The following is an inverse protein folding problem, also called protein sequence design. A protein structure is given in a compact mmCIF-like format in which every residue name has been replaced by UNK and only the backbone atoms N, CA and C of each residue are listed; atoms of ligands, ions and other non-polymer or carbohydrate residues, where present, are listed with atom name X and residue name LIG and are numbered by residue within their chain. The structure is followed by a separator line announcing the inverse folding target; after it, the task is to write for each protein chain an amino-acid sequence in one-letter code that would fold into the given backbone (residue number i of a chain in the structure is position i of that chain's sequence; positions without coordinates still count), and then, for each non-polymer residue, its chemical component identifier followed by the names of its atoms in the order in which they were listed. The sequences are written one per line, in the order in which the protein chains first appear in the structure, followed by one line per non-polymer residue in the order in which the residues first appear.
data_IF_336086956882
#
_entry.id   IF_336086956882
#
_cell.length_a   1.000
_cell.length_b   1.000
_cell.length_c   1.000
_cell.angle_alpha   90.00
_cell.angle_beta   90.00
_cell.angle_gamma   90.00
#
_symmetry.space_group_name_H-M   'P 1'
#
loop_
_entity.id
_entity.type
_entity.pdbx_description
1 polymer ?
#
# COMPACT_ATOMS: atom_id res chain seq x y z
N UNK A 1 17.72 -25.29 4.57
CA UNK A 1 16.75 -25.14 3.84
C UNK A 1 15.94 -23.70 4.21
N UNK A 2 16.14 -23.08 3.36
CA UNK A 2 15.10 -21.84 4.09
C UNK A 2 13.40 -22.06 3.55
N UNK A 3 12.58 -21.45 4.46
CA UNK A 3 11.15 -21.43 4.34
C UNK A 3 10.43 -20.93 2.55
N UNK A 4 9.70 -22.18 1.93
CA UNK A 4 9.44 -22.09 0.81
C UNK A 4 8.48 -20.57 0.61
N UNK A 5 7.85 -20.23 1.37
CA UNK A 5 7.02 -18.82 1.65
C UNK A 5 7.55 -17.85 2.89
N UNK A 6 7.64 -16.64 2.66
CA UNK A 6 8.22 -15.83 3.52
C UNK A 6 7.18 -14.76 3.28
N UNK A 7 6.22 -14.35 4.30
CA UNK A 7 5.56 -13.02 4.21
C UNK A 7 6.93 -11.89 5.24
N UNK A 8 6.80 -10.87 4.47
CA UNK A 8 7.62 -9.64 5.39
C UNK A 8 7.41 -8.28 4.99
N UNK A 9 7.78 -8.01 6.24
CA UNK A 9 7.10 -6.17 5.63
C UNK A 9 8.24 -5.62 4.79
N UNK A 10 8.14 -4.62 4.01
CA UNK A 10 8.03 -3.73 2.83
C UNK A 10 9.61 -3.24 3.50
N UNK A 11 10.57 -3.02 2.23
CA UNK A 11 12.05 -2.58 2.99
C UNK A 11 12.31 -1.56 2.78
N UNK A 12 11.88 0.09 3.14
CA UNK A 12 11.71 1.09 3.07
C UNK A 12 13.23 1.31 3.03
N UNK A 13 14.30 0.85 3.11
CA UNK A 13 15.65 1.07 2.35
C UNK A 13 16.17 1.35 1.19
N UNK A 14 15.21 0.03 0.37
CA UNK A 14 15.13 -0.16 -1.07
C UNK A 14 13.87 0.14 -1.61
N UNK A 15 13.18 1.13 -1.20
CA UNK A 15 11.76 1.21 -1.68
C UNK A 15 12.03 1.17 -3.46
N UNK A 16 12.37 1.09 -4.20
CA UNK A 16 12.37 1.27 -5.34
C UNK A 16 12.14 -0.15 -5.70
N UNK A 17 13.24 -1.28 -5.03
CA UNK A 17 13.36 -2.88 -5.77
C UNK A 17 11.96 -2.90 -5.03
N UNK A 18 11.61 -2.62 -4.05
CA UNK A 18 9.84 -3.48 -3.72
C UNK A 18 8.98 -2.66 -4.68
N UNK A 19 9.24 -1.64 -4.46
CA UNK A 19 8.12 -1.18 -5.71
C UNK A 19 7.76 -1.86 -7.32
N UNK A 20 9.21 -2.30 -7.73
CA UNK A 20 9.12 -2.83 -9.04
C UNK A 20 8.34 -4.42 -8.68
N UNK A 21 8.90 -4.93 -6.98
CA UNK A 21 7.71 -6.45 -6.98
C UNK A 21 6.47 -5.96 -7.09
N UNK A 22 5.94 -5.04 -6.47
CA UNK A 22 4.62 -4.57 -6.45
C UNK A 22 4.01 -4.52 -7.65
N UNK A 23 4.51 -3.78 -8.58
CA UNK A 23 4.36 -3.41 -10.14
C UNK A 23 3.93 -4.32 -10.85
N UNK A 24 5.07 -5.51 -10.52
CA UNK A 24 5.35 -7.16 -11.11
C UNK A 24 3.95 -7.70 -10.74
N UNK A 25 3.69 -8.08 -9.54
CA UNK A 25 2.45 -8.36 -8.99
C UNK A 25 1.24 -7.78 -9.46
N UNK A 26 0.53 -6.20 -9.78
CA UNK A 26 0.02 -5.46 -9.90
C UNK A 26 -0.14 -5.76 -11.17
N UNK A 27 0.49 -5.18 -12.57
CA UNK A 27 0.39 -5.55 -13.49
C UNK A 27 -0.12 -7.04 -13.99
N UNK A 28 0.35 -8.26 -13.34
CA UNK A 28 -0.27 -9.34 -13.55
C UNK A 28 -1.63 -9.99 -12.91
N UNK A 29 -1.83 -9.14 -11.80
CA UNK A 29 -3.24 -9.63 -10.89
C UNK A 29 -4.36 -8.65 -11.47
N UNK A 30 -3.95 -7.41 -12.04
CA UNK A 30 -5.17 -6.23 -12.11
C UNK A 30 -5.30 -6.67 -13.87
N UNK A 31 -4.38 -7.68 -15.01
CA UNK A 31 -4.62 -7.35 -15.76
C UNK A 31 -5.71 -7.89 -16.56
N UNK A 32 -6.60 -8.95 -15.67
CA UNK A 32 -8.15 -9.27 -15.26
C UNK A 32 -9.23 -8.14 -15.53
N UNK A 33 -8.39 -7.46 -14.42
CA UNK A 33 -10.09 -6.40 -14.36
C UNK A 33 -10.13 -5.90 -15.22
N UNK A 34 -11.15 -5.37 -15.81
CA UNK A 34 -12.00 -4.62 -16.98
C UNK A 34 -11.34 -2.59 -16.26
N UNK A 35 -10.78 -2.52 -17.33
CA UNK A 35 -10.07 -1.48 -17.24
C UNK A 35 -8.90 -0.75 -16.92
N UNK A 36 -8.35 -2.02 -16.30
CA UNK A 36 -6.96 -1.78 -15.90
C UNK A 36 -5.91 -2.05 -16.86
N UNK A 37 -5.03 -0.45 -16.50
CA UNK A 37 -3.59 -0.30 -17.57
C UNK A 37 -2.73 -0.64 -16.56
N UNK A 38 -1.40 -1.41 -17.12
CA UNK A 38 -0.08 -1.44 -16.75
C UNK A 38 0.42 -0.04 -16.67
N UNK A 39 0.78 0.20 -15.24
CA UNK A 39 1.55 0.83 -14.59
C UNK A 39 2.77 1.53 -15.29
N UNK A 40 3.00 2.18 -15.78
CA UNK A 40 3.92 2.91 -16.55
C UNK A 40 5.21 3.34 -15.43
N UNK A 41 6.38 2.97 -15.70
CA UNK A 41 7.73 3.77 -15.00
C UNK A 41 7.63 5.16 -14.53
N UNK A 42 6.90 6.05 -15.09
CA UNK A 42 6.83 7.20 -14.60
C UNK A 42 5.82 7.37 -13.07
N UNK A 43 4.97 6.42 -13.30
CA UNK A 43 3.47 6.51 -12.43
C UNK A 43 4.37 5.59 -10.77
N UNK A 44 4.87 4.83 -11.30
CA UNK A 44 5.63 4.24 -10.46
C UNK A 44 6.83 4.66 -9.47
N UNK A 45 7.60 5.58 -9.95
CA UNK A 45 8.21 7.10 -9.63
C UNK A 45 7.63 7.87 -8.78
N UNK A 46 6.59 8.36 -9.31
CA UNK A 46 5.76 9.14 -8.73
C UNK A 46 4.68 9.04 -7.52
N UNK A 47 4.26 7.53 -7.62
CA UNK A 47 3.62 7.11 -6.67
C UNK A 47 4.49 6.74 -5.36
N UNK A 48 5.60 6.43 -5.31
CA UNK A 48 7.00 6.22 -4.42
C UNK A 48 7.48 7.41 -3.78
N UNK A 49 7.31 8.78 -4.79
CA UNK A 49 7.47 10.06 -3.60
C UNK A 49 6.51 10.39 -2.96
N UNK A 50 5.08 10.02 -3.17
CA UNK A 50 4.12 10.79 -2.71
C UNK A 50 4.11 9.95 -1.51
N UNK A 51 4.07 8.37 -1.70
CA UNK A 51 3.36 7.18 -0.72
C UNK A 51 4.83 7.78 0.68
N UNK A 52 6.25 7.54 -0.07
CA UNK A 52 6.93 7.71 1.07
C UNK A 52 6.69 8.34 2.43
N UNK A 53 5.79 9.61 2.29
CA UNK A 53 5.45 10.62 3.21
C UNK A 53 4.44 9.58 4.24
N UNK A 54 3.67 8.95 3.66
CA UNK A 54 2.46 8.27 4.37
C UNK A 54 2.53 6.80 4.78
N UNK A 55 3.82 6.04 4.34
CA UNK A 55 3.80 5.01 4.28
C UNK A 55 4.33 4.45 5.23
N UNK A 56 3.32 3.41 5.97
CA UNK A 56 3.80 2.38 7.36
C UNK A 56 4.20 1.65 6.81
N UNK A 57 6.03 0.91 7.57
CA UNK A 57 5.98 -0.26 6.78
C UNK A 57 5.51 -1.40 7.25
N UNK A 58 5.04 -1.48 8.65
CA UNK A 58 4.15 -2.62 9.05
C UNK A 58 2.68 -2.61 8.50
N UNK A 59 2.34 -1.66 7.58
CA UNK A 59 1.14 -1.93 6.90
C UNK A 59 1.64 -2.45 5.63
N UNK A 60 2.24 -2.57 5.08
CA UNK A 60 2.82 -3.15 3.84
C UNK A 60 3.65 -4.15 3.92
N UNK A 61 3.34 -5.13 3.22
CA UNK A 61 3.53 -6.47 2.81
C UNK A 61 3.95 -7.17 1.81
N UNK A 62 4.55 -7.90 1.13
CA UNK A 62 5.27 -8.79 0.21
C UNK A 62 5.05 -9.81 0.63
N UNK A 63 4.64 -10.88 -0.06
CA UNK A 63 4.64 -12.32 -0.02
C UNK A 63 5.65 -12.65 -1.37
N UNK A 64 6.70 -13.52 -1.00
CA UNK A 64 7.96 -13.97 -1.53
C UNK A 64 7.59 -15.44 -1.23
N UNK A 65 7.44 -16.37 -2.90
CA UNK A 65 7.43 -17.70 -2.67
C UNK A 65 9.36 -18.35 -3.58
N UNK A 66 9.51 -18.43 -2.95
CA UNK A 66 10.69 -19.25 -3.32
C UNK A 66 11.61 -18.33 -3.55
N UNK A 67 11.92 -16.93 -3.62
CA UNK A 67 12.50 -15.97 -3.44
C UNK A 67 12.01 -14.83 -4.98
N UNK A 68 10.67 -15.23 -5.31
CA UNK A 68 10.13 -14.18 -6.17
C UNK A 68 8.33 -13.78 -5.89
N UNK A 69 8.44 -12.67 -5.81
CA UNK A 69 7.15 -11.54 -5.52
C UNK A 69 5.59 -12.76 -5.96
N UNK A 70 5.36 -13.21 -4.94
CA UNK A 70 3.78 -14.19 -5.39
C UNK A 70 2.67 -13.24 -4.79
N UNK A 71 2.46 -12.24 -4.13
CA UNK A 71 1.06 -11.07 -3.75
C UNK A 71 2.02 -9.64 -2.59
N UNK A 72 1.02 -8.95 -2.58
CA UNK A 72 1.42 -7.97 -1.47
C UNK A 72 0.05 -7.37 -1.07
N UNK A 73 -0.27 -6.35 0.04
CA UNK A 73 -0.75 -6.20 0.85
C UNK A 73 -0.42 -4.70 1.25
N UNK A 74 -1.09 -3.38 0.66
CA UNK A 74 -1.22 -2.11 1.13
C UNK A 74 -1.88 -1.54 2.26
N UNK A 75 -1.79 -1.22 3.15
CA UNK A 75 -3.12 -0.61 4.12
C UNK A 75 -2.54 0.79 4.58
N UNK A 76 -3.76 1.67 4.68
CA UNK A 76 -3.24 2.79 5.41
C UNK A 76 -3.97 2.93 6.61
N UNK A 77 -4.33 3.91 7.88
CA UNK A 77 -5.08 4.20 8.72
C UNK A 77 -6.01 4.93 8.13
N UNK A 78 -7.56 4.39 8.57
CA UNK A 78 -8.64 4.79 8.11
C UNK A 78 -8.82 6.25 8.23
N UNK A 79 -8.54 6.99 7.64
CA UNK A 79 -8.32 8.78 8.36
C UNK A 79 -9.72 8.87 8.24
N UNK A 80 -10.82 8.45 7.08
CA UNK A 80 -12.03 8.72 7.17
C UNK A 80 -12.65 8.72 8.37
N UNK A 81 -12.24 8.22 9.70
CA UNK A 81 -12.52 8.55 10.96
C UNK A 81 -12.51 10.11 11.89
N UNK A 82 -11.35 10.50 11.30
CA UNK A 82 -10.44 11.78 11.60
C UNK A 82 -11.59 12.64 11.02
N UNK A 83 -11.60 12.76 9.72
CA UNK A 83 -12.34 13.39 8.63
C UNK A 83 -13.39 14.05 8.67
N UNK A 84 -14.24 13.18 9.63
CA UNK A 84 -15.85 12.58 9.76
C UNK A 84 -16.08 13.78 11.03
N UNK A 85 -14.74 13.43 12.24
CA UNK A 85 -14.74 14.69 13.17
C UNK A 85 -14.89 15.96 12.54
N UNK A 86 -14.15 16.27 11.38
CA UNK A 86 -14.03 17.71 10.96
C UNK A 86 -14.88 18.19 10.14
N UNK A 87 -16.34 17.77 10.19
CA UNK A 87 -17.11 17.41 9.50
C UNK A 87 -16.83 17.65 8.25
N UNK A 88 -15.97 17.32 7.20
CA UNK A 88 -15.47 16.96 6.02
C UNK A 88 -14.83 18.99 5.96
N UNK A 89 -14.31 19.31 6.82
CA UNK A 89 -13.69 20.85 6.53
C UNK A 89 -12.35 20.92 6.86
N UNK A 90 -11.37 21.52 6.42
CA UNK A 90 -9.79 21.70 6.76
C UNK A 90 -10.07 23.26 7.81
N UNK A 91 -10.62 24.04 6.93
CA UNK A 91 -10.16 25.46 7.66
C UNK A 91 -11.76 25.50 8.24
N UNK A 92 -11.67 26.44 9.49
CA UNK A 92 -10.45 27.53 10.40
C UNK A 92 -9.58 25.70 11.25
N UNK A 93 -10.60 24.98 11.75
CA UNK A 93 -9.82 24.45 12.17
C UNK A 93 -9.58 22.95 12.29
N UNK A 94 -10.67 22.48 11.43
CA UNK A 94 -10.54 20.61 10.95
C UNK A 94 -9.47 20.48 10.66
N UNK A 95 -8.30 20.65 10.15
CA UNK A 95 -6.56 20.03 9.98
C UNK A 95 -6.22 19.77 11.38
N UNK A 96 -6.30 20.66 12.48
CA UNK A 96 -6.11 20.68 13.65
C UNK A 96 -6.99 19.35 14.12
N UNK A 97 -8.00 19.48 14.36
CA UNK A 97 -8.83 18.31 14.73
C UNK A 97 -8.59 17.22 14.34
N UNK A 98 -8.51 16.62 12.90
CA UNK A 98 -7.90 15.63 12.33
C UNK A 98 -6.64 15.41 12.32
N UNK A 99 -5.22 15.90 12.81
CA UNK A 99 -4.04 15.53 13.18
C UNK A 99 -4.27 15.11 14.67
N UNK A 100 -5.24 15.77 15.37
CA UNK A 100 -5.00 15.09 16.96
C UNK A 100 -5.74 14.36 16.85
N UNK A 101 -7.38 13.81 16.08
CA UNK A 101 -7.88 12.57 15.80
C UNK A 101 -6.87 11.23 15.14
N UNK A 102 -5.62 12.01 14.52
CA UNK A 102 -5.25 10.44 13.64
C UNK A 102 -4.81 9.67 14.67
N UNK A 103 -3.98 9.74 15.59
CA UNK A 103 -3.77 8.91 16.60
C UNK A 103 -4.86 7.93 17.02
N UNK A 104 -5.61 8.66 17.27
CA UNK A 104 -7.19 7.07 17.68
C UNK A 104 -7.61 6.53 17.19
N UNK A 105 -7.25 6.56 15.35
CA UNK A 105 -7.94 5.52 14.68
C UNK A 105 -7.81 4.06 14.86
N UNK A 106 -8.63 3.32 14.78
CA UNK A 106 -8.29 1.93 15.49
C UNK A 106 -8.48 0.79 13.58
N UNK A 107 -9.27 1.53 13.01
CA UNK A 107 -9.28 0.32 11.68
C UNK A 107 -7.78 1.37 10.92
N UNK A 108 -8.01 0.03 9.54
CA UNK A 108 -7.57 0.07 8.33
C UNK A 108 -8.03 -0.20 7.26
N UNK A 109 -7.62 0.83 6.29
CA UNK A 109 -8.67 0.78 4.78
C UNK A 109 -7.29 -0.28 4.03
N UNK A 110 -7.51 -1.27 3.35
CA UNK A 110 -6.44 -2.06 2.67
C UNK A 110 -6.69 -0.70 0.87
N UNK A 111 -5.61 -0.62 0.66
CA UNK A 111 -5.99 0.35 -0.42
C UNK A 111 -5.56 -0.49 -1.49
N UNK A 112 -4.78 -1.53 -1.67
CA UNK A 112 -3.92 -2.34 -2.61
C UNK A 112 -3.94 -3.82 -2.00
N UNK A 113 -4.66 -5.18 -2.76
CA UNK A 113 -4.28 -6.19 -2.42
C UNK A 113 -4.20 -6.97 -3.44
N UNK A 114 -2.77 -8.17 -3.90
CA UNK A 114 -2.77 -8.51 -4.95
C UNK A 114 -2.59 -9.39 -4.99
N UNK A 115 -2.09 -10.84 -5.32
CA UNK A 115 -1.89 -12.34 -5.64
C UNK A 115 -1.72 -12.12 -6.59
N UNK A 116 -0.67 -13.28 -7.45
CA UNK A 116 -0.79 -13.75 -8.75
C UNK A 116 -1.70 -15.03 -8.70
N UNK A 117 -2.30 -15.51 -9.83
CA UNK A 117 -3.15 -16.59 -10.21
C UNK A 117 -2.81 -17.82 -9.54
N UNK A 118 -1.43 -18.03 -9.92
CA UNK A 118 -0.67 -19.38 -10.02
C UNK A 118 -0.87 -19.28 -8.52
N UNK A 119 -1.10 -18.68 -7.21
CA UNK A 119 -0.90 -19.06 -5.82
C UNK A 119 -2.25 -18.59 -4.74
N UNK A 120 -3.31 -18.62 -6.07
CA UNK A 120 -4.53 -18.46 -5.36
C UNK A 120 -5.55 -19.63 -5.36
#
# INVERSE_FOLDING_TARGET
MGPLMVVRAVDMKNLERESEKVRKIYDKAWSENWGATPLTDEEVKNMEKELKLIIDPELVFIAEYKGEPAGFLMAFPDMNQAIKLANGRLLPFGLLKILWHRHKIKSLRIALLGVLKEYR
#
